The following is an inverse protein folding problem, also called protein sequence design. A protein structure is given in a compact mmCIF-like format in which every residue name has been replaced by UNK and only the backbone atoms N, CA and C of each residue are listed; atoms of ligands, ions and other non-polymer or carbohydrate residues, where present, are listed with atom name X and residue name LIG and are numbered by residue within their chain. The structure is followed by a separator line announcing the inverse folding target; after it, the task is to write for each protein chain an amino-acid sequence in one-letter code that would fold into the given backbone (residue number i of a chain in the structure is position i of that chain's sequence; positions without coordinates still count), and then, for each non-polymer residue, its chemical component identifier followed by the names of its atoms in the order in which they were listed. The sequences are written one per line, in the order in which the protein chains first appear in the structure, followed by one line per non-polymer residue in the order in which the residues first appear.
data_IF_552065775437
#
_entry.id   IF_552065775437
#
_cell.length_a   1.000
_cell.length_b   1.000
_cell.length_c   1.000
_cell.angle_alpha   90.00
_cell.angle_beta   90.00
_cell.angle_gamma   90.00
#
_symmetry.space_group_name_H-M   'P 1'
#
loop_
_entity.id
_entity.type
_entity.pdbx_description
1 polymer ?
#
# COMPACT_ATOMS: atom_id res chain seq x y z
N UNK A 1 0.33 21.78 9.51
CA UNK A 1 -0.41 21.01 9.84
C UNK A 1 -2.10 20.87 9.73
N UNK A 2 -2.67 22.32 9.40
CA UNK A 2 -3.86 21.68 9.77
C UNK A 2 -4.79 21.50 8.12
N UNK A 3 -3.49 20.64 7.49
CA UNK A 3 -4.27 20.52 6.38
C UNK A 3 -5.39 18.47 6.53
N UNK A 4 -6.28 18.57 6.07
CA UNK A 4 -6.57 17.30 6.15
C UNK A 4 -5.27 16.45 4.96
N UNK A 5 -4.78 15.05 6.02
CA UNK A 5 -3.83 14.10 5.35
C UNK A 5 -4.10 13.07 4.99
N UNK A 6 -4.04 11.88 4.62
CA UNK A 6 -4.12 10.52 4.25
C UNK A 6 -5.00 9.61 4.81
N UNK A 7 -4.55 9.76 6.61
CA UNK A 7 -5.50 9.23 7.16
C UNK A 7 -7.13 9.76 7.29
N UNK A 8 -7.63 11.05 7.22
CA UNK A 8 -8.58 11.71 6.94
C UNK A 8 -9.41 11.21 5.78
N UNK A 9 -8.47 10.85 4.79
CA UNK A 9 -9.22 10.36 3.70
C UNK A 9 -9.38 9.17 3.46
N UNK A 10 -9.00 8.17 4.09
CA UNK A 10 -9.38 6.90 4.52
C UNK A 10 -10.30 6.96 5.55
N UNK A 11 -10.75 8.03 6.10
CA UNK A 11 -11.68 7.94 7.20
C UNK A 11 -12.99 7.93 6.24
N UNK A 12 -12.46 8.92 5.69
CA UNK A 12 -13.92 10.03 5.01
C UNK A 12 -14.50 8.61 3.92
N UNK A 13 -13.50 8.20 2.73
CA UNK A 13 -13.52 7.21 1.76
C UNK A 13 -14.06 5.81 2.48
N UNK A 14 -13.92 4.90 3.47
CA UNK A 14 -13.80 3.82 3.99
C UNK A 14 -15.07 4.08 5.17
N UNK A 15 -15.73 5.06 5.96
CA UNK A 15 -16.13 5.27 6.79
C UNK A 15 -15.94 4.45 7.66
N UNK A 16 -14.58 4.11 8.16
CA UNK A 16 -13.86 3.47 9.13
C UNK A 16 -13.24 4.83 10.00
N UNK A 17 -13.63 5.02 11.48
CA UNK A 17 -13.51 5.70 13.02
C UNK A 17 -12.23 5.51 13.30
N UNK A 18 -11.63 4.25 13.45
CA UNK A 18 -10.31 4.08 14.17
C UNK A 18 -9.41 3.72 12.94
N UNK A 19 -8.77 5.06 12.85
CA UNK A 19 -7.58 5.87 12.33
C UNK A 19 -6.56 6.12 13.15
N UNK A 20 -5.74 5.71 12.50
CA UNK A 20 -4.11 6.37 14.21
C UNK A 20 -3.43 7.19 13.06
N UNK A 21 -2.98 8.15 13.38
CA UNK A 21 -1.58 9.07 12.43
C UNK A 21 -0.93 9.11 13.95
N UNK A 22 0.36 8.33 13.39
CA UNK A 22 1.33 8.20 14.96
C UNK A 22 2.61 9.03 14.54
N UNK A 23 2.93 9.52 13.33
CA UNK A 23 3.98 10.58 13.32
C UNK A 23 3.28 11.84 11.99
N UNK A 24 3.58 12.76 12.37
CA UNK A 24 3.27 14.27 11.48
C UNK A 24 4.39 15.12 11.26
N UNK A 25 4.71 15.11 10.03
CA UNK A 25 5.66 16.48 9.85
C UNK A 25 5.25 17.71 8.87
N UNK A 26 6.05 18.82 8.67
CA UNK A 26 5.56 19.52 8.00
C UNK A 26 6.01 20.33 6.73
N UNK A 27 6.59 19.00 6.23
CA UNK A 27 7.24 19.04 5.49
C UNK A 27 7.06 17.82 4.38
N UNK A 28 6.72 17.91 3.05
CA UNK A 28 6.60 16.72 1.86
C UNK A 28 7.77 16.28 1.64
N UNK A 29 8.45 15.37 2.45
CA UNK A 29 9.56 14.64 2.12
C UNK A 29 9.34 13.22 2.96
N UNK A 30 10.67 12.45 2.79
CA UNK A 30 10.46 11.35 3.06
C UNK A 30 10.78 11.43 4.55
N UNK A 31 10.07 10.26 5.57
CA UNK A 31 10.01 10.65 7.24
C UNK A 31 11.28 11.65 7.96
N UNK A 32 12.52 10.64 7.60
CA UNK A 32 13.51 10.98 7.64
C UNK A 32 14.41 12.64 7.51
N UNK A 33 14.22 12.78 6.29
CA UNK A 33 14.64 14.00 6.23
C UNK A 33 13.37 15.62 6.59
N UNK A 34 12.21 14.62 6.69
CA UNK A 34 11.11 15.65 7.68
C UNK A 34 11.42 16.22 8.91
N UNK A 35 11.96 14.61 9.24
CA UNK A 35 12.24 15.21 11.04
C UNK A 35 13.15 16.29 10.94
N UNK A 36 14.65 15.90 10.29
CA UNK A 36 15.43 16.92 10.33
C UNK A 36 15.37 18.02 10.16
N UNK A 37 14.72 18.36 9.01
CA UNK A 37 14.27 19.38 8.08
C UNK A 37 13.42 20.57 9.38
N UNK A 38 12.68 19.60 10.06
CA UNK A 38 11.74 20.26 11.03
C UNK A 38 12.35 20.21 12.33
N UNK A 39 13.47 19.62 12.49
CA UNK A 39 14.74 20.11 14.05
C UNK A 39 13.64 19.03 15.24
N UNK A 40 12.82 17.78 14.73
CA UNK A 40 12.12 17.08 15.16
C UNK A 40 12.67 16.15 15.34
N UNK A 41 12.39 15.19 16.39
CA UNK A 41 12.64 13.61 16.88
C UNK A 41 12.02 12.92 15.49
N UNK A 42 12.74 12.34 14.96
CA UNK A 42 12.28 10.80 13.64
C UNK A 42 11.47 9.87 14.50
N UNK A 43 10.78 9.06 13.50
CA UNK A 43 10.38 7.85 13.96
C UNK A 43 10.72 7.08 14.56
N UNK A 44 10.67 6.95 15.96
CA UNK A 44 10.55 5.65 16.64
C UNK A 44 10.03 4.23 16.66
N UNK A 45 10.76 3.74 15.58
CA UNK A 45 10.06 2.03 15.51
C UNK A 45 9.97 1.23 16.00
N UNK A 46 10.43 0.92 17.62
CA UNK A 46 9.59 -0.30 18.48
C UNK A 46 8.86 0.81 18.97
N UNK A 47 8.94 1.95 19.41
CA UNK A 47 7.52 2.66 19.98
C UNK A 47 6.69 2.41 18.85
N UNK A 48 6.79 2.60 17.97
CA UNK A 48 5.32 2.55 16.79
C UNK A 48 4.86 1.04 16.54
N UNK A 49 6.31 0.22 16.89
CA UNK A 49 5.77 -1.51 16.56
C UNK A 49 4.84 -1.74 17.92
N UNK A 50 4.81 -1.18 18.83
CA UNK A 50 4.32 -1.78 20.23
C UNK A 50 2.94 -0.98 20.44
N UNK A 51 2.82 0.11 19.57
CA UNK A 51 1.57 0.94 19.44
C UNK A 51 0.62 0.13 18.61
N UNK A 52 1.65 -0.48 17.56
CA UNK A 52 0.59 -0.86 16.55
C UNK A 52 0.14 -2.39 16.60
N UNK A 53 0.87 -2.78 17.70
CA UNK A 53 0.74 -4.47 18.40
C UNK A 53 -0.24 -4.17 19.35
N UNK A 54 -0.24 -3.36 20.51
CA UNK A 54 -1.54 -2.77 20.92
C UNK A 54 -2.82 -3.50 20.02
N UNK A 55 -2.52 -2.23 19.41
CA UNK A 55 -4.20 -2.19 18.75
C UNK A 55 -4.02 -3.76 17.88
N UNK A 56 -3.24 -4.61 17.36
CA UNK A 56 -3.68 -5.83 17.12
C UNK A 56 -3.98 -7.10 18.09
N UNK A 57 -4.10 -6.08 19.48
CA UNK A 57 -4.67 -6.93 20.47
C UNK A 57 -6.07 -7.75 20.54
N UNK A 58 -7.24 -6.62 19.97
CA UNK A 58 -8.45 -6.39 20.17
C UNK A 58 -9.27 -6.22 18.70
N UNK A 59 -8.29 -6.09 17.70
CA UNK A 59 -9.29 -5.86 16.62
C UNK A 59 -8.62 -7.19 15.42
N UNK A 60 -9.81 -7.67 14.54
CA UNK A 60 -9.39 -8.14 13.95
C UNK A 60 -8.44 -7.79 12.67
N UNK A 61 -8.58 -6.58 12.13
CA UNK A 61 -7.47 -6.46 11.25
C UNK A 61 -6.49 -5.05 11.50
N UNK A 62 -5.32 -4.43 11.42
CA UNK A 62 -5.07 -3.44 11.19
C UNK A 62 -3.93 -3.38 10.00
N UNK A 63 -4.35 -2.38 9.13
CA UNK A 63 -3.86 -1.93 8.37
C UNK A 63 -2.83 -0.99 8.59
N UNK A 64 -1.23 -0.94 8.31
CA UNK A 64 -0.74 -0.12 8.27
C UNK A 64 0.24 0.58 7.28
N UNK A 65 -0.06 1.53 7.20
CA UNK A 65 0.33 2.30 5.61
C UNK A 65 1.66 3.25 6.00
N UNK A 66 2.86 2.64 5.49
CA UNK A 66 4.26 3.40 5.34
C UNK A 66 4.22 4.98 4.70
N UNK A 67 5.33 5.64 4.63
CA UNK A 67 5.04 6.85 3.96
C UNK A 67 6.49 6.70 2.73
N UNK A 68 5.67 6.76 1.77
CA UNK A 68 6.43 6.18 0.62
C UNK A 68 6.54 4.61 0.38
N UNK A 69 8.18 4.14 -0.23
CA UNK A 69 8.31 3.62 -0.96
C UNK A 69 9.06 2.07 0.61
N UNK A 70 8.82 0.88 0.11
CA UNK A 70 9.35 -0.02 1.18
C UNK A 70 10.96 0.20 2.08
N UNK A 71 11.53 0.68 1.44
CA UNK A 71 12.80 1.07 1.68
C UNK A 71 13.30 2.55 2.29
N UNK A 72 12.08 3.28 2.23
CA UNK A 72 12.15 4.55 2.85
C UNK A 72 12.44 4.57 4.50
N UNK A 73 13.02 5.35 4.39
CA UNK A 73 14.01 5.46 5.60
C UNK A 73 13.15 6.94 6.79
N UNK A 74 12.97 6.16 8.06
CA UNK A 74 12.10 6.82 9.11
C UNK A 74 13.13 7.13 10.12
N UNK A 75 13.98 6.77 10.26
CA UNK A 75 15.17 7.63 10.99
C UNK A 75 17.09 7.95 10.39
N UNK A 76 17.28 8.33 11.27
CA UNK A 76 19.09 8.24 10.24
C UNK A 76 19.61 7.40 10.78
N UNK A 77 18.98 6.37 11.37
CA UNK A 77 20.23 5.04 11.33
C UNK A 77 19.84 4.03 10.35
N UNK A 78 18.86 4.59 9.58
CA UNK A 78 18.07 4.01 8.08
C UNK A 78 17.17 2.43 8.16
N UNK A 79 16.61 2.94 9.60
CA UNK A 79 15.52 2.42 9.88
C UNK A 79 14.28 1.93 8.60
N UNK A 80 13.37 1.43 7.75
CA UNK A 80 12.41 1.41 7.28
C UNK A 80 10.91 0.83 7.65
N UNK A 81 10.18 0.48 6.33
CA UNK A 81 9.25 0.49 6.60
C UNK A 81 9.04 -1.52 6.78
N UNK A 82 9.95 -1.96 5.67
CA UNK A 82 10.57 -3.39 5.56
C UNK A 82 10.59 -3.66 7.28
N UNK A 83 11.26 -3.17 7.94
CA UNK A 83 12.02 -3.29 9.00
C UNK A 83 11.02 -3.24 10.08
N UNK A 84 10.22 -2.18 10.04
CA UNK A 84 8.49 -2.01 10.93
C UNK A 84 7.87 -3.17 10.77
N UNK A 85 7.57 -3.80 9.55
CA UNK A 85 6.82 -4.70 8.94
C UNK A 85 7.51 -6.31 9.79
N UNK A 86 9.03 -6.29 9.62
CA UNK A 86 9.52 -7.23 10.09
C UNK A 86 9.28 -7.01 11.94
N UNK A 87 9.67 -6.31 12.62
CA UNK A 87 9.33 -6.12 13.89
C UNK A 87 7.74 -6.81 14.36
N UNK A 88 6.81 -6.52 13.30
CA UNK A 88 5.05 -6.67 13.48
C UNK A 88 4.79 -8.08 12.72
N UNK A 89 5.90 -8.76 12.43
CA UNK A 89 5.75 -10.19 11.50
C UNK A 89 4.44 -9.91 10.70
N UNK A 90 4.13 -8.62 10.11
CA UNK A 90 3.38 -8.87 9.17
C UNK A 90 3.42 -9.06 8.04
N UNK A 91 2.58 -9.33 7.15
CA UNK A 91 3.06 -9.44 5.29
C UNK A 91 2.74 -8.25 5.03
N UNK A 92 3.12 -8.32 3.89
CA UNK A 92 3.19 -7.03 2.94
C UNK A 92 2.15 -7.08 1.98
N UNK A 93 1.32 -6.05 1.28
CA UNK A 93 0.90 -5.68 0.54
C UNK A 93 1.48 -4.87 -0.65
N UNK A 94 1.84 -5.21 -1.75
CA UNK A 94 2.30 -4.29 -2.62
C UNK A 94 1.79 -3.60 -3.39
N UNK A 95 1.44 -2.33 -3.48
CA UNK A 95 0.60 -1.17 -4.15
C UNK A 95 1.10 -1.14 -5.36
N UNK A 96 0.99 -1.23 -6.53
CA UNK A 96 1.93 -1.10 -7.76
C UNK A 96 0.95 0.18 -9.12
N UNK A 97 1.39 0.30 -10.19
CA UNK A 97 1.07 1.13 -11.09
C UNK A 97 0.76 0.00 -12.33
N UNK A 98 -0.46 0.41 -13.53
CA UNK A 98 -0.40 -0.28 -14.46
C UNK A 98 0.63 -0.12 -15.57
N UNK A 99 1.28 1.18 -16.09
CA UNK A 99 2.30 1.26 -16.65
C UNK A 99 3.33 0.88 -16.91
N UNK A 100 4.68 1.67 -17.76
CA UNK A 100 5.89 1.48 -18.21
C UNK A 100 6.57 1.71 -17.04
N UNK A 101 7.61 1.35 -16.60
CA UNK A 101 8.10 0.68 -15.12
C UNK A 101 7.41 0.08 -14.11
N UNK A 102 6.43 -0.29 -13.99
CA UNK A 102 5.75 -0.70 -13.08
C UNK A 102 6.27 -1.85 -12.91
N UNK A 103 6.69 -2.97 -14.03
CA UNK A 103 7.67 -4.22 -13.69
C UNK A 103 9.20 -4.00 -12.96
N UNK A 104 9.69 -3.38 -13.11
CA UNK A 104 11.43 -3.03 -12.60
C UNK A 104 10.59 -2.66 -11.20
N UNK A 105 10.02 -1.54 -10.59
CA UNK A 105 9.66 -0.99 -9.59
C UNK A 105 9.08 -2.38 -8.24
N UNK A 106 8.06 -2.88 -9.04
CA UNK A 106 7.88 -4.63 -8.44
C UNK A 106 8.69 -5.18 -8.30
N UNK A 107 9.12 -5.62 -9.16
CA UNK A 107 10.71 -6.58 -8.68
C UNK A 107 11.21 -5.91 -7.81
N UNK A 108 12.12 -4.86 -7.50
CA UNK A 108 12.65 -4.44 -7.25
C UNK A 108 12.32 -4.91 -5.61
N UNK A 109 10.78 -4.25 -5.50
CA UNK A 109 10.11 -4.40 -4.03
C UNK A 109 10.04 -5.57 -3.32
N UNK A 110 10.01 -6.88 -4.74
CA UNK A 110 9.68 -8.13 -4.06
C UNK A 110 10.93 -8.67 -4.15
N UNK A 111 12.28 -8.78 -4.86
CA UNK A 111 13.03 -9.15 -4.21
C UNK A 111 13.77 -8.36 -2.86
N UNK A 112 13.10 -7.24 -2.56
CA UNK A 112 13.88 -6.75 -1.10
C UNK A 112 12.98 -7.26 -0.13
N UNK A 113 11.67 -7.95 -0.11
CA UNK A 113 10.65 -8.13 1.27
C UNK A 113 11.44 -9.85 1.14
N UNK A 114 11.66 -10.38 -0.16
CA UNK A 114 12.15 -11.80 -0.15
C UNK A 114 13.98 -12.03 0.50
N UNK A 115 14.86 -11.07 0.41
CA UNK A 115 15.91 -11.04 0.87
C UNK A 115 16.08 -10.63 2.68
N UNK A 116 14.58 -10.20 2.99
CA UNK A 116 14.27 -9.89 4.68
C UNK A 116 13.31 -10.62 5.02
N UNK A 117 13.07 -11.73 4.44
CA UNK A 117 12.03 -12.52 4.65
C UNK A 117 10.93 -12.06 5.13
N UNK A 118 10.39 -11.13 4.47
CA UNK A 118 8.89 -10.61 4.71
C UNK A 118 7.82 -11.62 3.42
N UNK A 119 7.08 -11.88 4.48
CA UNK A 119 5.34 -12.23 3.53
C UNK A 119 4.73 -11.54 2.50
N UNK A 120 5.05 -12.18 1.66
CA UNK A 120 4.26 -10.98 0.23
C UNK A 120 2.66 -11.40 0.45
N UNK A 121 1.81 -10.78 0.53
CA UNK A 121 0.59 -10.53 1.09
C UNK A 121 -0.57 -10.74 -0.13
N UNK A 122 0.17 -10.22 -1.11
CA UNK A 122 -0.44 -9.96 -2.55
C UNK A 122 -0.09 -8.69 -3.42
N UNK A 123 -0.12 -8.34 -4.67
CA UNK A 123 0.11 -7.24 -5.71
C UNK A 123 -0.98 -6.55 -5.54
N UNK A 124 -1.78 -5.77 -5.79
CA UNK A 124 -2.30 -4.60 -6.13
C UNK A 124 -1.99 -3.84 -7.27
N UNK A 125 -3.03 -3.68 -8.52
CA UNK A 125 -2.51 -1.68 -9.15
C UNK A 125 -3.82 -1.14 -8.55
N UNK A 126 -2.69 0.25 -8.17
CA UNK A 126 -3.47 1.18 -6.90
C UNK A 126 -4.69 2.28 -8.09
N UNK A 127 -4.18 2.19 -9.43
CA UNK A 127 -5.23 2.75 -9.97
C UNK A 127 -4.92 2.63 -11.80
N UNK A 128 -5.61 1.86 -12.41
CA UNK A 128 -6.32 1.32 -13.35
C UNK A 128 -6.60 2.26 -14.16
N UNK A 129 -6.26 2.56 -15.52
CA UNK A 129 -6.34 3.40 -16.50
C UNK A 129 -7.53 3.49 -16.89
N UNK A 130 -8.88 4.52 -17.47
CA UNK A 130 -10.50 4.55 -18.20
C UNK A 130 -9.60 3.61 -19.75
N UNK A 131 -8.60 4.14 -20.32
CA UNK A 131 -8.04 3.31 -21.72
C UNK A 131 -6.73 3.09 -21.31
N UNK A 132 -6.64 1.91 -20.91
CA UNK A 132 -5.23 1.35 -20.53
C UNK A 132 -4.49 0.92 -22.10
N UNK A 133 -3.22 1.24 -22.23
CA UNK A 133 -2.47 0.97 -23.52
C UNK A 133 -1.86 -0.48 -22.95
N UNK A 134 -1.20 -0.32 -24.51
CA UNK A 134 -0.49 -1.81 -24.43
C UNK A 134 0.44 -2.44 -23.22
N UNK A 135 0.98 -1.31 -22.70
CA UNK A 135 2.04 -1.58 -21.66
C UNK A 135 1.14 -2.40 -20.48
N UNK A 136 -0.04 -1.17 -20.20
CA UNK A 136 -1.10 -1.96 -19.08
C UNK A 136 -1.64 -3.12 -19.05
N UNK A 137 -1.98 -2.93 -20.08
CA UNK A 137 -2.54 -4.61 -20.81
C UNK A 137 -1.80 -5.69 -20.91
N UNK A 138 0.00 -5.99 -21.11
CA UNK A 138 0.78 -6.40 -21.05
C UNK A 138 1.58 -6.67 -19.98
N UNK A 139 1.33 -6.01 -19.18
CA UNK A 139 1.80 -6.36 -17.49
C UNK A 139 1.06 -6.17 -16.31
N UNK A 140 -0.15 -6.90 -17.06
CA UNK A 140 -0.90 -8.27 -16.27
C UNK A 140 -0.66 -9.49 -16.27
N UNK A 141 0.27 -10.24 -17.20
CA UNK A 141 0.95 -11.51 -17.13
C UNK A 141 1.96 -11.38 -16.46
N UNK A 142 2.57 -10.29 -16.53
CA UNK A 142 4.05 -9.75 -15.71
C UNK A 142 4.13 -9.70 -14.85
N UNK A 143 3.33 -9.04 -14.00
CA UNK A 143 2.90 -9.07 -12.99
C UNK A 143 3.03 -9.95 -11.97
N UNK A 144 1.72 -10.89 -12.42
CA UNK A 144 1.55 -12.13 -11.95
C UNK A 144 2.61 -13.24 -11.89
N UNK A 145 3.68 -13.01 -13.33
CA UNK A 145 4.41 -13.92 -12.89
C UNK A 145 5.79 -13.41 -11.91
N UNK A 146 5.90 -12.36 -11.67
CA UNK A 146 6.49 -11.61 -10.78
C UNK A 146 6.13 -11.96 -9.49
N UNK A 147 5.11 -11.82 -8.69
CA UNK A 147 4.48 -11.86 -7.93
C UNK A 147 4.56 -13.84 -7.53
N UNK A 148 4.49 -14.62 -8.52
CA UNK A 148 4.71 -15.88 -8.46
C UNK A 148 2.90 -16.45 -7.82
N UNK A 149 2.38 -15.46 -8.30
CA UNK A 149 0.52 -15.46 -7.61
C UNK A 149 -0.18 -14.45 -8.95
N UNK A 150 -1.53 -14.71 -9.00
CA UNK A 150 -2.61 -13.91 -9.53
C UNK A 150 -2.61 -12.38 -8.59
N UNK A 151 -2.65 -11.51 -9.51
CA UNK A 151 -3.08 -10.18 -8.94
C UNK A 151 -4.04 -10.20 -7.72
N UNK A 152 -3.90 -9.54 -6.70
CA UNK A 152 -4.97 -9.68 -5.72
C UNK A 152 -6.02 -8.10 -5.62
N UNK A 153 -5.57 -7.67 -6.79
CA UNK A 153 -6.54 -6.45 -6.91
C UNK A 153 -5.83 -5.43 -8.05
N UNK A 154 -7.20 -5.18 -9.07
CA UNK A 154 -7.21 -3.70 -9.57
C UNK A 154 -8.16 -2.41 -9.03
N UNK A 155 -7.59 -1.28 -8.52
CA UNK A 155 -8.56 -0.33 -8.26
C UNK A 155 -8.71 0.73 -9.93
N UNK A 156 -9.89 0.90 -9.81
CA UNK A 156 -9.85 1.99 -11.36
C UNK A 156 -9.65 3.41 -11.01
N UNK A 157 -8.80 3.88 -11.80
CA UNK A 157 -8.40 5.76 -11.91
C UNK A 157 -9.44 6.54 -11.40
N UNK A 158 -9.20 7.01 -10.60
CA UNK A 158 -10.22 8.53 -9.62
C UNK A 158 -11.40 7.39 -8.84
N UNK A 159 -10.46 6.36 -8.33
CA UNK A 159 -11.33 5.90 -7.05
C UNK A 159 -11.80 6.48 -6.15
N UNK A 160 -10.85 7.43 -5.61
CA UNK A 160 -10.25 8.26 -4.64
C UNK A 160 -11.39 9.48 -4.47
N UNK A 161 -11.92 9.77 -5.95
CA UNK A 161 -12.88 11.12 -6.08
C UNK A 161 -14.28 10.67 -5.73
N UNK A 162 -14.50 9.46 -5.86
CA UNK A 162 -15.76 8.74 -5.54
C UNK A 162 -16.54 8.82 -4.43
N UNK A 163 -17.80 9.24 -3.92
CA UNK A 163 -18.16 9.21 -2.63
C UNK A 163 -18.16 7.80 -1.94
N UNK A 164 -18.82 7.99 -0.71
CA UNK A 164 -18.53 6.56 0.36
C UNK A 164 -19.27 5.66 -0.09
N UNK A 165 -20.27 5.43 -0.51
CA UNK A 165 -21.14 4.29 -1.08
C UNK A 165 -20.84 4.06 -2.10
N UNK A 166 -20.40 4.74 -3.67
CA UNK A 166 -19.77 3.98 -4.45
C UNK A 166 -18.19 3.69 -4.29
N UNK A 167 -17.67 4.10 -3.26
CA UNK A 167 -16.11 4.06 -3.25
C UNK A 167 -16.27 2.24 -2.36
N UNK A 168 -16.60 1.98 -1.39
CA UNK A 168 -16.94 0.88 -0.41
C UNK A 168 -17.63 -0.15 -1.81
N UNK A 169 -18.46 0.20 -2.87
CA UNK A 169 -18.83 -0.58 -3.87
C UNK A 169 -18.08 -1.19 -4.61
N UNK A 170 -17.19 -0.31 -5.18
CA UNK A 170 -15.58 -0.13 -6.21
C UNK A 170 -14.91 -0.95 -5.37
N UNK A 171 -14.24 -0.67 -4.06
CA UNK A 171 -13.41 -1.69 -3.38
C UNK A 171 -13.85 -2.76 -3.09
N UNK A 172 -14.71 -2.92 -3.04
CA UNK A 172 -15.74 -4.37 -2.69
C UNK A 172 -15.13 -5.33 -4.11
N UNK A 173 -15.46 -4.72 -5.29
CA UNK A 173 -15.19 -5.33 -6.64
C UNK A 173 -14.07 -5.68 -6.93
N UNK A 174 -12.86 -4.72 -6.42
CA UNK A 174 -11.98 -4.50 -7.10
C UNK A 174 -10.38 -5.30 -6.61
N UNK A 175 -10.70 -5.66 -4.84
CA UNK A 175 -9.88 -6.69 -4.23
C UNK A 175 -10.50 -8.26 -4.40
N UNK A 176 -9.53 -8.96 -4.22
CA UNK A 176 -9.55 -10.49 -4.52
C UNK A 176 -10.76 -11.20 -2.73
N UNK A 177 -11.07 -12.12 -2.66
CA UNK A 177 -11.92 -12.82 -1.29
C UNK A 177 -11.15 -12.79 -0.11
N UNK A 178 -9.59 -12.72 -0.50
CA UNK A 178 -8.79 -12.74 0.82
C UNK A 178 -8.58 -11.25 1.55
N UNK A 179 -9.08 -10.31 0.53
CA UNK A 179 -8.73 -9.10 0.88
C UNK A 179 -10.05 -8.39 1.20
N UNK A 180 -11.32 -9.49 1.07
CA UNK A 180 -12.88 -9.21 1.39
C UNK A 180 -13.18 -8.72 0.42
N UNK A 181 -12.81 -8.51 -0.75
CA UNK A 181 -13.50 -8.44 -2.11
C UNK A 181 -14.03 -9.43 -2.77
N UNK A 182 -14.19 -9.21 -4.46
CA UNK A 182 -14.48 -10.21 -5.08
C UNK A 182 -14.25 -10.45 -6.27
N UNK A 183 -12.70 -9.57 -6.61
CA UNK A 183 -12.44 -9.46 -7.65
C UNK A 183 -11.49 -11.12 -7.93
N UNK A 184 -11.63 -11.41 -9.66
CA UNK A 184 -10.99 -12.33 -9.85
C UNK A 184 -9.80 -11.86 -11.56
N UNK A 185 -8.69 -11.96 -11.19
CA UNK A 185 -7.78 -11.50 -12.05
C UNK A 185 -7.40 -12.24 -13.50
N UNK A 186 -8.47 -13.68 -13.19
CA UNK A 186 -8.40 -14.45 -14.61
C UNK A 186 -8.88 -13.38 -15.18
N UNK A 187 -10.47 -13.02 -14.97
CA UNK A 187 -11.34 -12.69 -15.54
C UNK A 187 -11.33 -11.13 -15.86
N UNK A 188 -10.50 -10.38 -14.92
CA UNK A 188 -9.94 -9.24 -15.00
C UNK A 188 -9.44 -9.34 -16.32
N UNK A 189 -8.39 -10.17 -16.54
CA UNK A 189 -7.21 -10.64 -17.92
C UNK A 189 -8.21 -10.65 -19.20
N UNK A 190 -8.95 -11.58 -19.14
CA UNK A 190 -9.68 -12.07 -20.10
C UNK A 190 -10.44 -10.73 -21.07
N UNK A 191 -10.52 -9.64 -19.52
CA UNK A 191 -11.25 -8.52 -20.36
C UNK A 191 -10.27 -7.39 -21.43
N UNK A 192 -9.16 -7.72 -20.87
CA UNK A 192 -7.81 -6.41 -21.37
C UNK A 192 -7.19 -7.79 -21.97
N UNK A 193 -7.24 -7.84 -23.27
CA UNK A 193 -6.45 -8.77 -24.25
C UNK A 193 -5.34 -7.93 -24.58
N UNK A 194 -4.08 -8.27 -25.04
CA UNK A 194 -2.94 -7.95 -25.97
C UNK A 194 -2.93 -7.42 -26.99
#
# INVERSE_FOLDING_TARGET
PDELGDVDLVADLAGIRDVHELARYPDPLAPAAAARRAGRPAVDLDELAARIGKLATDRDLVLVEGAGGLLVRYDDNGATLADLARLLAAPVLVVTTAGLGALNATALTLEALAHRGLDLAGVVIGSWPREPDLACRSNLADLADLAGRPLAGTLPAGAALLGRPEFLATARQALEPALGGTFRAQRFRERHPV
#
